data_IF_118307904799
#
_entry.id   IF_118307904799
#
_cell.length_a   1.000
_cell.length_b   1.000
_cell.length_c   1.000
_cell.angle_alpha   90.00
_cell.angle_beta   90.00
_cell.angle_gamma   90.00
#
_symmetry.space_group_name_H-M   'P 1'
#
loop_
_entity.id
_entity.type
_entity.pdbx_description
1 polymer ?
#
# COMPACT_ATOMS: atom_id res chain seq x y z
N UNK A 1 11.52 -1.76 6.70
CA UNK A 1 10.41 -1.32 7.74
C UNK A 1 10.77 -0.46 8.49
N UNK A 2 10.05 0.67 8.56
CA UNK A 2 10.21 1.94 9.86
C UNK A 2 9.32 1.73 10.59
N UNK A 3 9.46 1.78 11.91
CA UNK A 3 8.70 2.22 13.08
C UNK A 3 8.10 3.91 12.86
N UNK A 4 7.13 4.40 13.68
CA UNK A 4 6.67 5.60 13.69
C UNK A 4 7.86 6.42 14.66
N UNK A 5 8.10 6.00 15.64
CA UNK A 5 9.30 6.59 16.11
C UNK A 5 10.46 7.07 15.02
N UNK A 6 10.94 5.95 14.24
CA UNK A 6 12.14 6.56 13.31
C UNK A 6 11.62 7.41 12.20
N UNK A 7 10.32 7.12 11.83
CA UNK A 7 9.94 8.22 11.31
C UNK A 7 9.64 9.54 11.62
N UNK A 8 9.43 9.66 12.76
CA UNK A 8 9.24 11.17 13.76
C UNK A 8 10.41 11.31 13.79
N UNK A 9 11.63 10.74 14.23
CA UNK A 9 13.16 11.62 14.27
C UNK A 9 13.86 11.92 12.98
N UNK A 10 13.26 10.89 11.48
CA UNK A 10 13.67 11.61 10.70
C UNK A 10 13.15 12.92 9.89
N UNK A 11 12.28 12.85 10.16
CA UNK A 11 11.11 14.05 10.21
C UNK A 11 11.62 15.14 10.90
N UNK A 12 11.95 14.94 12.16
CA UNK A 12 12.07 16.09 12.58
C UNK A 12 13.53 17.14 12.09
N UNK A 13 14.34 16.32 11.56
CA UNK A 13 15.33 17.20 10.53
C UNK A 13 14.10 18.09 9.66
N UNK A 14 13.35 18.04 9.43
CA UNK A 14 12.85 19.12 7.90
C UNK A 14 12.22 20.06 8.66
N UNK A 15 11.75 20.47 10.24
CA UNK A 15 11.79 21.89 10.63
C UNK A 15 12.19 22.75 10.03
N UNK A 16 13.75 22.54 9.84
CA UNK A 16 14.65 23.79 9.43
C UNK A 16 14.12 24.30 8.38
N UNK A 17 13.29 23.46 7.50
CA UNK A 17 12.88 23.96 5.52
C UNK A 17 11.46 24.13 5.71
N UNK A 18 10.53 24.24 6.75
CA UNK A 18 8.66 24.48 6.30
C UNK A 18 8.48 23.28 5.71
N UNK A 19 9.41 22.48 5.34
CA UNK A 19 8.85 21.51 4.76
C UNK A 19 7.69 20.48 5.12
N UNK A 20 7.19 19.43 3.73
CA UNK A 20 6.18 18.48 3.81
C UNK A 20 6.27 17.13 3.96
N UNK A 21 6.02 16.18 4.57
CA UNK A 21 6.32 14.95 5.02
C UNK A 21 5.14 13.98 4.04
N UNK A 22 4.85 13.96 2.47
CA UNK A 22 4.50 13.29 2.36
C UNK A 22 4.76 11.55 2.03
N UNK A 23 3.30 10.97 2.01
CA UNK A 23 3.76 9.53 2.30
C UNK A 23 2.45 8.85 0.94
N UNK A 24 2.77 7.55 0.79
CA UNK A 24 2.11 6.59 0.42
C UNK A 24 2.14 6.11 1.84
N UNK A 25 0.97 6.08 2.71
CA UNK A 25 0.38 5.30 4.66
C UNK A 25 0.92 4.20 4.11
N UNK A 26 0.93 3.88 5.28
CA UNK A 26 1.43 2.08 5.75
C UNK A 26 0.25 1.17 4.82
N UNK A 27 -0.81 1.64 5.24
CA UNK A 27 -2.41 0.40 4.84
C UNK A 27 -3.18 1.69 4.23
N UNK A 28 -3.52 1.21 3.02
CA UNK A 28 -4.93 1.97 2.52
C UNK A 28 -6.41 0.79 2.45
N UNK A 29 -6.32 -0.10 3.34
CA UNK A 29 -7.27 -1.04 2.97
C UNK A 29 -7.59 -0.78 5.02
N UNK A 30 -7.64 -2.63 5.24
CA UNK A 30 -7.79 -3.05 6.92
C UNK A 30 -7.64 -1.94 8.01
N UNK A 31 -6.71 -1.05 7.68
CA UNK A 31 -6.02 -0.45 8.67
C UNK A 31 -5.57 0.89 8.01
N UNK A 32 -6.38 1.49 7.00
CA UNK A 32 -6.26 2.38 6.45
C UNK A 32 -6.64 3.71 7.60
N UNK A 33 -7.84 3.82 8.99
CA UNK A 33 -8.06 5.15 9.94
C UNK A 33 -6.29 4.57 10.94
N UNK A 34 -5.98 4.06 11.28
CA UNK A 34 -4.53 3.86 11.91
C UNK A 34 -3.65 4.61 11.13
N UNK A 35 -3.29 3.86 9.66
CA UNK A 35 -2.58 4.60 8.82
C UNK A 35 -2.20 6.09 8.56
N UNK A 36 -3.45 6.95 8.57
CA UNK A 36 -4.01 8.08 8.65
C UNK A 36 -3.39 8.70 9.86
N UNK A 37 -3.76 8.07 11.02
CA UNK A 37 -3.60 8.44 12.46
C UNK A 37 -1.59 8.61 12.86
N UNK A 38 -1.43 7.46 12.11
CA UNK A 38 -0.03 7.72 12.00
C UNK A 38 0.42 8.77 11.22
N UNK A 39 0.26 9.07 10.36
CA UNK A 39 0.34 10.42 9.47
C UNK A 39 0.09 11.19 10.22
N UNK A 40 -1.26 11.74 10.71
CA UNK A 40 -1.04 12.52 11.71
C UNK A 40 -0.22 12.98 12.72
N UNK A 41 0.10 11.76 13.97
CA UNK A 41 1.16 11.57 15.04
C UNK A 41 2.59 12.18 14.19
N UNK A 42 3.05 11.89 13.19
CA UNK A 42 4.67 11.98 12.82
C UNK A 42 4.57 13.55 12.57
N UNK A 43 2.98 14.25 11.63
CA UNK A 43 3.34 15.52 11.79
C UNK A 43 3.26 16.59 12.79
N UNK A 44 2.08 16.12 13.68
CA UNK A 44 2.28 16.81 15.22
C UNK A 44 3.60 16.94 16.23
N UNK A 45 4.22 15.83 16.13
CA UNK A 45 5.22 15.87 17.07
C UNK A 45 6.47 16.18 16.28
N UNK A 46 6.49 16.77 14.98
CA UNK A 46 7.41 17.33 14.18
C UNK A 46 7.19 19.05 13.84
N UNK A 47 5.93 19.33 14.21
CA UNK A 47 5.09 20.58 13.81
C UNK A 47 4.95 21.27 11.87
N UNK A 48 5.33 20.26 11.25
CA UNK A 48 5.56 19.75 9.70
C UNK A 48 4.06 19.71 8.99
N UNK A 49 4.10 19.69 7.86
CA UNK A 49 2.84 20.19 6.50
C UNK A 49 2.71 18.09 6.18
N UNK A 50 1.93 17.88 6.38
CA UNK A 50 1.42 16.43 5.99
C UNK A 50 1.05 16.55 4.48
N UNK A 51 1.05 15.64 3.74
CA UNK A 51 0.52 15.23 2.38
C UNK A 51 0.25 13.55 2.51
N UNK A 52 -1.06 13.11 2.68
CA UNK A 52 -1.34 11.58 2.14
C UNK A 52 -1.50 11.79 0.41
N UNK A 53 -0.31 11.05 0.24
CA UNK A 53 -0.74 10.64 -1.59
C UNK A 53 -1.90 9.92 -1.90
N UNK A 54 -1.98 10.06 -2.57
CA UNK A 54 -3.03 8.96 -3.80
C UNK A 54 -4.34 8.72 -2.79
N UNK A 55 -4.75 9.38 -1.89
CA UNK A 55 -5.64 8.69 -0.71
C UNK A 55 -6.73 8.03 -1.29
N UNK A 56 -7.15 6.88 -0.62
CA UNK A 56 -8.14 5.98 -0.89
C UNK A 56 -8.71 5.05 0.12
N UNK A 57 -9.82 4.26 0.01
CA UNK A 57 -10.28 2.79 0.51
C UNK A 57 -9.83 1.55 -0.78
N UNK A 58 -8.65 0.83 -0.33
CA UNK A 58 -8.82 -0.22 -1.13
C UNK A 58 -9.42 -1.35 -0.45
N UNK A 59 -10.38 -2.00 -1.43
CA UNK A 59 -10.59 -3.69 -0.88
C UNK A 59 -12.47 -3.15 -0.49
N UNK A 60 -13.33 -3.88 -1.05
CA UNK A 60 -14.37 -3.50 -0.69
C UNK A 60 -14.95 -3.38 0.71
N UNK A 61 -14.38 -4.45 1.41
CA UNK A 61 -14.63 -4.30 2.95
C UNK A 61 -14.55 -2.71 3.26
N UNK A 62 -13.79 -2.33 2.77
CA UNK A 62 -12.93 -0.92 3.71
C UNK A 62 -13.85 0.24 2.57
N UNK A 63 -14.58 -0.12 1.61
CA UNK A 63 -15.14 1.47 1.30
C UNK A 63 -16.18 2.01 2.19
N UNK A 64 -16.19 3.54 2.45
CA UNK A 64 -16.26 4.66 3.10
C UNK A 64 -15.72 4.65 4.02
N UNK A 65 -14.88 4.27 4.45
CA UNK A 65 -13.58 4.59 5.40
C UNK A 65 -13.08 6.13 4.93
N UNK A 66 -12.79 6.27 3.76
CA UNK A 66 -12.56 7.54 3.38
C UNK A 66 -13.26 8.63 3.96
N UNK A 67 -13.84 8.58 4.14
CA UNK A 67 -15.39 9.62 5.23
C UNK A 67 -14.75 10.00 6.56
N UNK A 68 -14.52 8.93 7.57
CA UNK A 68 -13.88 9.09 8.63
C UNK A 68 -12.19 9.60 8.47
N UNK A 69 -11.32 9.48 7.47
CA UNK A 69 -10.41 9.83 7.56
C UNK A 69 -10.40 11.45 6.83
N UNK A 70 -11.39 11.97 6.01
CA UNK A 70 -11.44 13.02 5.71
C UNK A 70 -12.01 13.92 6.78
N UNK A 71 -13.09 13.68 7.47
CA UNK A 71 -13.16 14.25 8.56
C UNK A 71 -12.47 14.15 10.07
N UNK A 72 -11.49 13.04 10.03
CA UNK A 72 -10.09 13.11 11.04
C UNK A 72 -9.11 14.36 10.36
N UNK A 73 -8.76 14.80 9.55
CA UNK A 73 -7.91 15.43 8.71
C UNK A 73 -8.59 16.50 9.00
N UNK A 74 -10.25 16.97 8.64
CA UNK A 74 -10.32 17.91 8.67
C UNK A 74 -10.66 18.58 10.57
N UNK A 75 -10.97 17.93 10.92
CA UNK A 75 -10.47 17.98 12.71
C UNK A 75 -9.45 18.49 13.13
N UNK A 76 -7.78 17.78 12.58
CA UNK A 76 -6.53 18.08 12.19
C UNK A 76 -6.38 19.26 12.00
N UNK A 77 -6.93 19.67 11.09
CA UNK A 77 -6.65 21.35 10.41
C UNK A 77 -7.37 22.27 11.52
N UNK A 78 -8.47 22.25 11.39
CA UNK A 78 -8.98 22.94 13.15
C UNK A 78 -8.04 23.24 14.18
N UNK A 79 -6.86 22.41 14.68
CA UNK A 79 -6.09 21.98 15.63
C UNK A 79 -5.00 22.93 14.88
N UNK A 80 -4.64 23.18 13.84
CA UNK A 80 -3.79 23.92 13.63
C UNK A 80 -2.27 22.78 12.88
N UNK A 81 -2.99 21.59 12.80
CA UNK A 81 -2.17 20.73 11.94
C UNK A 81 -2.63 20.86 10.10
N UNK A 82 -1.83 21.49 9.44
CA UNK A 82 -1.34 21.47 7.91
C UNK A 82 -1.48 19.84 7.51
N UNK A 83 -2.36 19.84 7.13
CA UNK A 83 -2.80 18.58 6.46
C UNK A 83 -3.62 18.07 5.10
N UNK A 84 -3.11 17.72 4.08
CA UNK A 84 -3.76 17.57 3.21
C UNK A 84 -3.24 16.26 2.51
N UNK A 85 -4.29 16.16 1.02
CA UNK A 85 -4.06 14.41 0.24
C UNK A 85 -4.21 14.78 -0.96
N UNK A 86 -3.86 14.10 -1.62
CA UNK A 86 -4.20 14.15 -3.76
C UNK A 86 -4.90 13.19 -3.65
N UNK A 87 -5.66 12.83 -4.80
CA UNK A 87 -6.26 11.58 -5.62
C UNK A 87 -6.28 11.37 -7.03
N UNK A 88 -6.16 10.63 -7.81
CA UNK A 88 -6.87 10.20 -9.42
C UNK A 88 -7.91 9.94 -9.32
N UNK A 89 -8.51 10.41 -10.78
CA UNK A 89 -9.96 10.15 -10.51
C UNK A 89 -10.26 8.79 -11.56
N UNK A 90 -9.68 7.96 -10.52
CA UNK A 90 -9.59 6.43 -11.62
C UNK A 90 -10.52 5.74 -10.10
N UNK A 91 -11.12 4.58 -10.33
CA UNK A 91 -11.24 3.87 -9.50
C UNK A 91 -10.38 2.35 -9.07
N UNK A 92 -8.84 2.69 -10.30
CA UNK A 92 -7.89 1.42 -10.23
C UNK A 92 -6.86 2.39 -10.04
N UNK A 93 -5.87 1.50 -9.40
CA UNK A 93 -4.61 1.96 -8.89
C UNK A 93 -3.85 1.08 -10.00
N UNK A 94 -2.52 1.43 -9.89
CA UNK A 94 -1.64 1.22 -10.82
C UNK A 94 -0.42 1.13 -9.90
N UNK A 95 0.45 0.11 -9.70
CA UNK A 95 1.65 -0.30 -9.10
C UNK A 95 2.69 -1.39 -10.06
N UNK A 96 3.79 -2.02 -9.64
CA UNK A 96 4.41 -3.29 -9.54
C UNK A 96 3.94 -4.61 -9.27
N UNK A 97 3.08 -5.41 -10.02
CA UNK A 97 2.89 -6.92 -10.01
C UNK A 97 3.48 -7.22 -8.55
N UNK A 98 4.59 -6.84 -8.15
CA UNK A 98 5.23 -7.55 -6.90
C UNK A 98 4.63 -7.04 -5.71
N UNK A 99 4.09 -6.34 -5.65
CA UNK A 99 3.09 -5.79 -4.69
C UNK A 99 2.43 -6.36 -4.08
N UNK A 100 1.43 -7.37 -4.69
CA UNK A 100 0.82 -8.42 -4.30
C UNK A 100 1.56 -9.66 -3.41
N UNK A 101 2.43 -9.78 -3.25
CA UNK A 101 3.42 -10.40 -2.31
C UNK A 101 3.39 -10.21 -1.17
N UNK A 102 3.19 -10.79 0.26
CA UNK A 102 3.86 -10.48 1.55
C UNK A 102 5.22 -9.84 1.26
N UNK A 103 5.67 -8.92 2.16
CA UNK A 103 6.39 -8.36 2.03
C UNK A 103 7.73 -8.94 2.64
N UNK A 104 7.29 -9.89 3.77
CA UNK A 104 8.64 -10.62 3.91
C UNK A 104 9.30 -11.39 2.81
N UNK A 105 8.65 -11.66 1.99
CA UNK A 105 8.76 -12.44 0.33
C UNK A 105 9.64 -10.91 -0.26
N UNK A 106 9.46 -9.80 -0.22
CA UNK A 106 10.50 -8.91 -0.79
C UNK A 106 11.59 -8.49 -0.32
N UNK A 107 11.67 -8.83 1.13
CA UNK A 107 12.79 -8.04 1.91
C UNK A 107 14.21 -8.41 1.07
N UNK A 108 15.22 -7.69 1.23
CA UNK A 108 16.37 -7.94 0.63
C UNK A 108 16.55 -7.86 -0.54
N UNK A 109 15.44 -7.08 -1.53
CA UNK A 109 15.44 -6.74 -2.75
C UNK A 109 15.10 -8.05 -3.56
N UNK A 110 15.25 -7.93 -4.77
CA UNK A 110 14.80 -8.32 -6.10
C UNK A 110 15.20 -10.07 -5.91
N UNK A 111 16.54 -9.89 -5.86
CA UNK A 111 17.24 -11.02 -6.32
C UNK A 111 16.67 -12.21 -4.94
N UNK A 112 16.68 -11.97 -3.42
CA UNK A 112 16.40 -12.42 -2.31
C UNK A 112 14.66 -12.89 -2.50
N UNK A 113 14.22 -11.95 -3.23
CA UNK A 113 12.58 -12.62 -3.58
C UNK A 113 12.46 -13.99 -4.42
N UNK A 114 12.89 -13.66 -5.34
CA UNK A 114 13.30 -14.61 -6.52
C UNK A 114 14.24 -15.82 -6.53
N UNK A 115 15.15 -15.80 -5.30
CA UNK A 115 15.67 -16.71 -4.44
C UNK A 115 14.48 -17.38 -3.91
N UNK A 116 13.28 -16.61 -3.04
CA UNK A 116 12.48 -17.71 -2.17
C UNK A 116 11.16 -17.77 -3.45
N UNK A 117 10.73 -17.32 -4.03
CA UNK A 117 9.80 -17.75 -5.38
C UNK A 117 9.76 -18.96 -6.00
N UNK A 118 11.32 -19.14 -6.16
CA UNK A 118 11.69 -20.39 -6.56
C UNK A 118 12.31 -21.71 -5.27
N UNK A 119 11.83 -21.22 -4.27
CA UNK A 119 11.79 -22.00 -2.83
C UNK A 119 10.52 -22.95 -2.53
N UNK A 120 10.29 -24.06 -2.96
CA UNK A 120 8.84 -24.78 -2.39
C UNK A 120 8.12 -24.24 -1.06
N UNK A 121 9.19 -24.42 -0.35
CA UNK A 121 8.45 -24.31 0.97
C UNK A 121 7.68 -23.22 1.34
N UNK A 122 9.01 -21.74 0.65
CA UNK A 122 8.46 -20.46 1.04
C UNK A 122 7.26 -20.25 0.07
N UNK A 123 7.22 -20.60 -1.10
CA UNK A 123 6.34 -20.75 -1.67
C UNK A 123 4.62 -21.37 -0.92
N UNK A 124 4.59 -22.35 -0.37
CA UNK A 124 4.01 -22.65 0.34
C UNK A 124 3.41 -22.07 1.63
N UNK A 125 4.15 -21.72 2.17
CA UNK A 125 3.98 -20.82 3.02
C UNK A 125 3.47 -19.51 2.65
N UNK A 126 3.49 -18.62 1.40
CA UNK A 126 3.28 -17.47 0.59
C UNK A 126 1.78 -17.94 0.48
N UNK A 127 1.45 -18.94 0.01
CA UNK A 127 0.01 -19.67 -0.30
C UNK A 127 -0.84 -19.51 1.06
N UNK A 128 0.19 -20.15 2.18
CA UNK A 128 -0.56 -20.39 3.49
C UNK A 128 -0.81 -19.02 4.14
N UNK A 129 -0.50 -17.87 3.50
CA UNK A 129 -0.56 -16.77 4.27
C UNK A 129 -1.51 -16.26 3.82
N UNK A 130 -1.64 -15.97 1.94
CA UNK A 130 -2.71 -15.61 1.54
C UNK A 130 -4.25 -16.26 2.24
N UNK A 131 -4.36 -17.50 2.09
CA UNK A 131 -5.45 -18.52 2.90
C UNK A 131 -6.27 -18.58 3.71
N UNK A 132 -4.91 -18.45 4.87
CA UNK A 132 -5.57 -17.32 6.27
C UNK A 132 -5.27 -16.17 5.98
N UNK A 133 -5.45 -15.35 5.36
CA UNK A 133 -5.29 -13.69 5.37
C UNK A 133 -4.98 -13.11 6.64
N UNK A 134 -3.53 -13.62 6.71
CA UNK A 134 -1.91 -13.36 7.09
C UNK A 134 -1.38 -12.62 7.02
N UNK A 135 -1.66 -11.78 5.92
CA UNK A 135 -0.75 -10.31 5.50
C UNK A 135 -0.73 -9.50 5.83
N UNK A 136 0.35 -8.78 6.61
CA UNK A 136 -0.27 -7.47 7.13
C UNK A 136 -0.03 -6.19 6.74
N UNK A 137 0.36 -5.89 5.72
CA UNK A 137 0.21 -5.17 4.75
C UNK A 137 -1.19 -4.97 3.57
N UNK A 138 -1.98 -5.78 3.99
CA UNK A 138 -3.11 -6.11 2.90
C UNK A 138 -3.50 -7.45 1.77
N UNK A 139 -4.55 -8.13 1.40
CA UNK A 139 -4.05 -9.36 0.85
C UNK A 139 -4.82 -8.23 -0.58
N UNK A 140 -4.29 -8.46 -1.19
CA UNK A 140 -5.00 -7.89 -2.61
C UNK A 140 -5.30 -8.81 -3.61
N UNK A 141 -5.11 -10.13 -3.37
CA UNK A 141 -6.04 -11.36 -3.74
C UNK A 141 -7.22 -10.97 -3.47
N UNK A 142 -7.82 -11.06 -2.29
CA UNK A 142 -8.73 -10.74 -1.57
C UNK A 142 -9.58 -9.89 -1.63
N UNK A 143 -9.36 -8.61 -1.79
CA UNK A 143 -9.12 -7.55 -2.13
C UNK A 143 -10.28 -7.20 -3.18
N UNK A 144 -9.00 -7.51 -4.75
CA UNK A 144 -9.52 -7.06 -6.04
C UNK A 144 -9.97 -7.90 -6.73
N UNK A 145 -9.60 -9.67 -6.30
CA UNK A 145 -9.63 -10.84 -6.85
C UNK A 145 -8.71 -11.48 -7.88
N UNK A 146 -8.67 -12.33 -8.51
CA UNK A 146 -7.97 -12.43 -10.04
C UNK A 146 -8.33 -11.64 -11.14
N UNK A 147 -9.63 -11.09 -11.21
CA UNK A 147 -10.49 -10.66 -12.49
C UNK A 147 -10.35 -9.36 -11.80
N UNK A 148 -9.99 -8.69 -10.73
CA UNK A 148 -9.60 -6.77 -10.30
C UNK A 148 -8.00 -6.52 -10.64
N UNK A 149 -7.31 -7.90 -10.80
CA UNK A 149 -5.64 -7.53 -11.25
C UNK A 149 -5.60 -7.46 -12.74
N UNK A 150 -5.02 -6.23 -13.10
CA UNK A 150 -4.96 -6.59 -14.60
C UNK A 150 -2.81 -6.04 -14.70
N UNK A 151 -2.71 -6.88 -16.08
CA UNK A 151 -1.14 -6.19 -16.77
C UNK A 151 -1.64 -5.32 -17.81
N UNK A 152 -0.97 -3.98 -16.95
CA UNK A 152 -1.12 -2.92 -17.55
C UNK A 152 -0.41 -2.28 -18.91
N UNK A 153 0.67 -2.93 -18.10
CA UNK A 153 2.09 -3.02 -19.14
C UNK A 153 2.99 -3.73 -18.55
N UNK A 154 3.95 -4.49 -19.43
CA UNK A 154 5.00 -5.67 -19.29
C UNK A 154 6.54 -5.35 -20.46
N UNK A 155 6.91 -6.18 -20.18
CA UNK A 155 8.22 -5.32 -21.39
C UNK A 155 8.14 -6.53 -22.59
N UNK A 156 7.40 -7.38 -22.52
CA UNK A 156 7.20 -8.42 -23.83
C UNK A 156 5.90 -8.15 -23.89
N UNK A 157 5.01 -7.03 -23.23
CA UNK A 157 3.89 -7.10 -23.98
C UNK A 157 2.36 -8.11 -23.97
N UNK A 158 3.01 -9.64 -23.95
CA UNK A 158 2.17 -10.90 -24.07
C UNK A 158 0.65 -10.89 -23.25
N UNK A 159 0.98 -10.53 -22.02
CA UNK A 159 -0.48 -10.07 -21.36
C UNK A 159 -0.95 -9.04 -21.17
N UNK A 160 -0.53 -7.62 -21.83
CA UNK A 160 -1.13 -6.37 -21.53
C UNK A 160 -2.67 -5.94 -21.47
N UNK A 161 -3.45 -5.50 -20.74
CA UNK A 161 -4.81 -5.23 -20.79
C UNK A 161 -5.70 -6.47 -20.28
N UNK A 162 -4.69 -7.81 -19.64
CA UNK A 162 -5.33 -9.33 -19.28
C UNK A 162 -5.36 -9.15 -17.77
N UNK A 163 -6.56 -9.72 -17.29
CA UNK A 163 -6.51 -9.98 -15.85
C UNK A 163 -5.74 -11.29 -15.28
N UNK A 164 -5.12 -11.18 -14.60
CA UNK A 164 -4.31 -12.59 -13.36
C UNK A 164 -5.54 -13.23 -13.78
N UNK A 165 -6.36 -13.70 -13.62
CA UNK A 165 -7.84 -14.80 -13.99
C UNK A 165 -7.49 -15.33 -15.51
N UNK A 166 -7.28 -14.39 -16.35
CA UNK A 166 -7.23 -14.64 -17.87
C UNK A 166 -5.76 -15.35 -18.07
N UNK A 167 -5.05 -14.87 -17.29
CA UNK A 167 -3.80 -15.76 -17.34
C UNK A 167 -3.19 -16.79 -17.08
N UNK A 168 -3.61 -16.95 -16.07
CA UNK A 168 -3.47 -18.23 -14.98
C UNK A 168 -3.78 -19.19 -15.91
N UNK A 169 -4.76 -19.81 -16.48
CA UNK A 169 -5.10 -20.90 -17.74
C UNK A 169 -4.18 -20.80 -18.64
N UNK A 170 -3.61 -20.11 -19.33
CA UNK A 170 -2.40 -19.88 -20.36
C UNK A 170 -0.91 -20.38 -19.66
N UNK A 171 -0.59 -19.91 -18.38
CA UNK A 171 0.57 -20.45 -17.82
C UNK A 171 0.88 -22.04 -17.74
N UNK A 172 -0.54 -22.21 -17.09
CA UNK A 172 -0.44 -23.74 -16.72
C UNK A 172 -1.23 -24.93 -18.15
N UNK A 173 -0.86 -24.29 -19.50
CA UNK A 173 -0.89 -25.06 -20.24
C UNK A 173 0.41 -24.97 -21.06
N UNK A 174 1.57 -24.30 -20.89
CA UNK A 174 2.84 -24.48 -21.19
C UNK A 174 3.98 -24.78 -20.49
#
# INVERSE_FOLDING_TARGET
YSTTAELVELCGELKVFRRVYASHIRNEGRDLLESVQEAIEIGRKNNITVQISHHKAKGKSNWGKVRYTLKTMEQERSKGLEIGCDVYPYLAGATTITSILPSWVLEGGISKMLERLKNDEQRKRIKRDYIEDNIKDGNDLKDAGLEGIFIASSKDHRYEGMSIGEIIPCLLRS
#
